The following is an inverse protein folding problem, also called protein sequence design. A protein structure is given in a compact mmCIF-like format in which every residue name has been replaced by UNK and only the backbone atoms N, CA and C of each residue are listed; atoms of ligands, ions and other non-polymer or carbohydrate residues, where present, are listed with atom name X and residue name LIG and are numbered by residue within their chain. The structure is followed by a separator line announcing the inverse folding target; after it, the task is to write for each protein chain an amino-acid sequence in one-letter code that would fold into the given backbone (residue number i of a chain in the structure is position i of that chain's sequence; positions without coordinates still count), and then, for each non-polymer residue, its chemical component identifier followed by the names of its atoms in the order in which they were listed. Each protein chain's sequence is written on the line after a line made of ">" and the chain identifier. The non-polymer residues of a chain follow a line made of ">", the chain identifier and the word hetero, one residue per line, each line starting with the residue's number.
data_IF_706518034309
#
_entry.id   IF_706518034309
#
_cell.length_a   1.000
_cell.length_b   1.000
_cell.length_c   1.000
_cell.angle_alpha   90.00
_cell.angle_beta   90.00
_cell.angle_gamma   90.00
#
_symmetry.space_group_name_H-M   'P 1'
#
loop_
_entity.id
_entity.type
_entity.pdbx_description
1 polymer ?
#
# COMPACT_ATOMS: atom_id res chain seq x y z
N UNK A 1 -1.55 -20.15 17.81
CA UNK A 1 -2.40 -19.19 16.76
C UNK A 1 -2.12 -19.51 15.57
N UNK A 2 -3.42 -19.68 14.33
CA UNK A 2 -3.14 -20.32 13.28
C UNK A 2 -2.32 -19.82 12.57
N UNK A 3 -1.39 -20.91 11.60
CA UNK A 3 -0.23 -19.67 10.54
C UNK A 3 -0.62 -19.81 9.46
N UNK A 4 -1.31 -18.04 9.71
CA UNK A 4 -1.39 -17.51 8.26
C UNK A 4 -0.65 -17.56 7.17
N UNK A 5 -0.88 -18.46 6.06
CA UNK A 5 -0.45 -18.81 4.91
C UNK A 5 0.46 -17.57 3.84
N UNK A 6 -0.18 -16.46 4.03
CA UNK A 6 -0.27 -15.30 3.31
C UNK A 6 0.21 -14.15 3.91
N UNK A 7 0.31 -14.39 5.21
CA UNK A 7 0.74 -12.98 6.07
C UNK A 7 1.96 -12.21 5.36
N UNK A 8 3.04 -13.34 4.74
CA UNK A 8 4.58 -13.29 4.06
C UNK A 8 4.27 -13.25 2.45
N UNK A 9 4.95 -11.90 2.27
CA UNK A 9 5.68 -11.50 1.32
C UNK A 9 6.25 -13.11 0.76
N UNK A 10 6.86 -13.71 1.12
CA UNK A 10 8.01 -15.29 1.15
C UNK A 10 6.35 -16.23 1.08
N UNK A 11 4.97 -16.54 0.49
CA UNK A 11 4.37 -17.82 0.67
C UNK A 11 4.82 -18.95 0.72
N UNK A 12 5.75 -19.38 -0.25
CA UNK A 12 6.45 -20.72 0.39
C UNK A 12 7.14 -21.13 1.17
N UNK A 13 7.32 -20.25 2.02
CA UNK A 13 8.15 -20.68 3.52
C UNK A 13 7.12 -21.27 4.39
N UNK A 14 5.82 -19.75 4.46
CA UNK A 14 4.72 -19.96 4.94
C UNK A 14 3.61 -21.28 4.96
N UNK A 15 3.81 -21.63 3.67
CA UNK A 15 3.03 -22.86 3.23
C UNK A 15 3.70 -24.40 3.69
N UNK A 16 5.19 -23.66 3.53
CA UNK A 16 5.60 -25.19 4.39
C UNK A 16 6.14 -25.17 5.70
N UNK A 17 5.49 -24.22 6.63
CA UNK A 17 5.45 -24.33 8.02
C UNK A 17 4.23 -24.85 8.28
N UNK A 18 2.76 -24.17 7.30
CA UNK A 18 2.13 -24.59 7.58
C UNK A 18 1.46 -26.36 7.58
N UNK A 19 2.58 -26.79 6.17
CA UNK A 19 2.55 -28.45 6.15
C UNK A 19 2.84 -29.20 7.51
N UNK A 20 4.23 -28.64 8.04
CA UNK A 20 4.77 -29.22 9.86
C UNK A 20 3.92 -29.10 10.60
N UNK A 21 2.99 -27.83 10.03
CA UNK A 21 2.16 -27.58 11.66
C UNK A 21 0.96 -28.85 11.90
N UNK A 22 0.96 -29.44 10.07
CA UNK A 22 -0.55 -30.74 10.55
C UNK A 22 0.58 -32.24 10.96
N UNK A 23 -0.37 -33.26 11.00
CA UNK A 23 0.22 -33.98 11.94
C UNK A 23 0.61 -35.19 10.80
N UNK A 24 0.27 -35.09 9.67
CA UNK A 24 0.18 -35.43 8.40
C UNK A 24 1.59 -35.46 7.51
N UNK A 25 2.47 -36.74 7.79
CA UNK A 25 4.01 -37.14 7.36
C UNK A 25 3.39 -37.02 5.60
N UNK A 26 4.84 -36.48 5.47
CA UNK A 26 5.03 -36.46 3.94
C UNK A 26 4.11 -35.26 3.27
N UNK A 27 3.54 -34.38 3.83
CA UNK A 27 2.94 -33.10 3.20
C UNK A 27 4.33 -32.24 2.79
N UNK A 28 4.01 -31.91 1.32
CA UNK A 28 5.35 -30.30 1.44
C UNK A 28 3.95 -28.83 1.28
N UNK A 29 4.49 -27.95 1.71
CA UNK A 29 3.93 -26.87 1.25
C UNK A 29 3.29 -26.17 0.36
N UNK A 30 4.41 -26.58 -1.20
CA UNK A 30 3.28 -26.65 -2.29
C UNK A 30 2.33 -27.68 -2.22
N UNK A 31 2.24 -29.00 -1.68
CA UNK A 31 1.20 -29.48 -1.99
C UNK A 31 -0.12 -29.20 -0.79
N UNK A 32 0.25 -28.51 0.30
CA UNK A 32 -1.21 -27.58 0.99
C UNK A 32 -1.64 -26.78 0.22
N UNK A 33 -0.67 -26.30 -0.16
CA UNK A 33 -1.16 -24.97 -1.15
C UNK A 33 -2.39 -25.03 -2.27
N UNK A 34 -1.60 -26.13 -3.42
CA UNK A 34 -2.30 -26.65 -4.22
C UNK A 34 -3.63 -27.53 -3.80
N UNK A 35 -3.87 -27.93 -2.76
CA UNK A 35 -5.46 -28.30 -2.15
C UNK A 35 -6.15 -27.26 -1.84
N UNK A 36 -5.29 -26.55 -0.69
CA UNK A 36 -5.92 -25.29 -0.48
C UNK A 36 -6.84 -24.50 -1.82
N UNK A 37 -6.25 -24.05 -2.98
CA UNK A 37 -6.54 -23.68 -4.29
C UNK A 37 -7.68 -24.50 -4.52
N UNK A 38 -7.59 -25.66 -4.57
CA UNK A 38 -8.77 -26.59 -5.65
C UNK A 38 -9.95 -26.54 -4.56
N UNK A 39 -9.76 -26.72 -2.89
CA UNK A 39 -11.13 -26.10 -1.99
C UNK A 39 -11.72 -24.94 -2.20
N UNK A 40 -10.92 -24.00 -2.31
CA UNK A 40 -11.35 -22.36 -2.86
C UNK A 40 -12.17 -22.37 -3.96
N UNK A 41 -11.79 -23.36 -4.76
CA UNK A 41 -12.27 -23.02 -6.95
C UNK A 41 -13.50 -24.14 -6.57
N UNK A 42 -13.68 -24.87 -5.80
CA UNK A 42 -15.36 -25.56 -5.48
C UNK A 42 -15.85 -25.14 -4.20
N UNK A 43 -15.35 -24.23 -3.41
CA UNK A 43 -16.15 -23.40 -2.60
C UNK A 43 -16.71 -21.95 -3.23
N UNK A 44 -15.89 -21.49 -4.26
CA UNK A 44 -16.21 -20.24 -5.18
C UNK A 44 -17.26 -20.79 -6.39
N UNK A 45 -17.60 -21.88 -6.43
CA UNK A 45 -18.39 -22.61 -7.64
C UNK A 45 -19.59 -22.88 -6.89
N UNK A 46 -19.66 -22.98 -5.04
CA UNK A 46 -21.01 -23.30 -4.85
C UNK A 46 -20.97 -25.43 -5.44
N UNK A 47 -19.88 -25.97 -5.46
CA UNK A 47 -19.90 -27.38 -5.82
C UNK A 47 -19.92 -28.43 -4.29
N UNK A 48 -21.06 -28.41 -4.08
CA UNK A 48 -22.08 -28.94 -2.57
C UNK A 48 -21.88 -30.25 -2.84
N UNK A 49 -21.70 -30.86 -3.41
CA UNK A 49 -21.04 -32.37 -3.85
C UNK A 49 -19.41 -32.35 -3.85
N UNK A 50 -18.77 -31.77 -4.30
CA UNK A 50 -17.43 -32.17 -4.53
C UNK A 50 -16.97 -31.27 -2.91
N UNK A 51 -17.45 -30.67 -2.25
CA UNK A 51 -17.51 -30.21 -0.93
C UNK A 51 -18.22 -31.29 -0.11
N UNK A 52 -18.95 -31.85 -0.07
CA UNK A 52 -19.69 -33.16 0.81
C UNK A 52 -18.53 -34.40 0.99
N UNK A 53 -18.18 -34.64 0.00
CA UNK A 53 -17.23 -35.68 -0.24
C UNK A 53 -16.44 -35.95 0.77
N UNK A 54 -16.45 -34.82 1.90
CA UNK A 54 -15.69 -34.90 3.04
C UNK A 54 -16.61 -34.69 4.34
N UNK A 55 -16.95 -35.81 5.11
CA UNK A 55 -17.45 -35.27 6.64
C UNK A 55 -18.65 -35.17 6.89
N UNK A 56 -19.04 -35.46 7.91
CA UNK A 56 -20.25 -35.31 8.50
C UNK A 56 -20.77 -33.72 8.30
N UNK A 57 -22.12 -33.42 9.11
CA UNK A 57 -22.75 -32.19 8.84
C UNK A 57 -21.80 -30.93 9.51
N UNK A 58 -21.69 -31.42 10.83
CA UNK A 58 -20.84 -30.54 11.73
C UNK A 58 -19.50 -30.25 11.01
N UNK A 59 -18.64 -31.06 10.42
CA UNK A 59 -17.42 -31.25 9.56
C UNK A 59 -17.32 -30.30 8.56
N UNK A 60 -19.01 -30.09 7.48
CA UNK A 60 -18.98 -29.65 6.56
C UNK A 60 -19.37 -27.72 6.81
N UNK A 61 -19.98 -27.50 7.70
CA UNK A 61 -20.24 -25.86 8.28
C UNK A 61 -18.68 -25.13 8.53
N UNK A 62 -18.22 -26.15 9.86
CA UNK A 62 -16.51 -25.50 10.42
C UNK A 62 -15.92 -25.26 8.92
N UNK A 63 -15.55 -26.73 7.82
CA UNK A 63 -15.26 -26.50 6.48
C UNK A 63 -15.79 -25.37 6.06
N UNK A 64 -16.75 -24.77 5.88
CA UNK A 64 -17.29 -23.90 5.03
C UNK A 64 -16.32 -22.41 5.68
N UNK A 65 -16.57 -22.00 7.02
CA UNK A 65 -16.21 -21.19 7.66
C UNK A 65 -14.67 -21.04 7.28
N UNK A 66 -13.93 -22.07 7.76
CA UNK A 66 -12.36 -22.10 7.12
C UNK A 66 -12.36 -21.73 6.35
N UNK A 67 -12.74 -21.92 4.72
CA UNK A 67 -12.63 -21.81 3.46
C UNK A 67 -13.01 -20.34 3.05
N UNK A 68 -14.31 -19.61 3.99
CA UNK A 68 -14.67 -18.02 3.72
C UNK A 68 -13.30 -17.35 4.69
N UNK A 69 -12.83 -17.35 5.70
CA UNK A 69 -11.61 -17.16 6.47
C UNK A 69 -10.24 -17.22 5.27
N UNK A 70 -10.09 -18.17 4.80
CA UNK A 70 -8.88 -18.45 3.89
C UNK A 70 -9.10 -17.42 2.81
N UNK A 71 -10.51 -17.51 2.37
CA UNK A 71 -10.64 -16.80 1.01
C UNK A 71 -10.22 -15.17 1.42
N UNK A 72 -10.92 -14.27 2.75
CA UNK A 72 -10.61 -12.97 2.86
C UNK A 72 -9.07 -12.97 3.23
N UNK A 73 -8.44 -14.25 3.72
CA UNK A 73 -7.08 -13.58 4.34
C UNK A 73 -6.18 -13.49 2.68
N UNK A 74 -6.43 -14.53 1.52
CA UNK A 74 -6.01 -14.46 0.39
C UNK A 74 -6.52 -13.15 -0.29
N UNK A 75 -7.38 -12.56 -0.46
CA UNK A 75 -8.45 -11.23 -0.78
C UNK A 75 -7.22 -10.04 -0.23
N UNK A 76 -6.74 -10.32 1.42
CA UNK A 76 -6.39 -9.06 1.87
C UNK A 76 -4.73 -9.28 1.22
N UNK A 77 -3.96 -10.20 1.29
CA UNK A 77 -2.39 -10.56 0.78
C UNK A 77 -2.70 -9.74 -0.60
N UNK A 78 -3.79 -9.82 -1.66
CA UNK A 78 -3.89 -9.04 -2.91
C UNK A 78 -3.99 -7.83 -2.48
N UNK A 79 -4.58 -7.09 -1.96
CA UNK A 79 -4.42 -5.87 -1.25
C UNK A 79 -3.35 -5.06 -0.79
N UNK A 80 -2.92 -5.60 -0.32
CA UNK A 80 -1.41 -5.24 0.47
C UNK A 80 -0.96 -5.19 -0.31
N UNK A 81 -0.11 -6.35 -1.31
CA UNK A 81 0.82 -6.06 -2.63
C UNK A 81 0.72 -5.41 -3.34
N UNK A 82 -0.56 -4.84 -3.67
CA UNK A 82 -0.98 -3.84 -4.66
C UNK A 82 -0.49 -2.57 -4.42
N UNK A 83 -0.85 -1.92 -2.52
CA UNK A 83 -0.88 -0.93 -2.38
C UNK A 83 0.93 -0.83 -1.74
N UNK A 84 1.69 -1.91 -1.92
CA UNK A 84 2.97 -2.00 -1.63
C UNK A 84 3.45 -1.19 -3.03
N UNK A 85 3.25 -2.20 -3.91
CA UNK A 85 3.86 -1.91 -5.33
C UNK A 85 3.30 -0.66 -5.96
N UNK A 86 2.09 -0.02 -5.75
CA UNK A 86 1.85 1.42 -6.10
C UNK A 86 2.83 2.06 -5.18
N UNK A 87 3.08 1.99 -3.75
CA UNK A 87 4.14 3.17 -2.93
C UNK A 87 5.32 2.82 -3.64
N UNK A 88 6.01 1.62 -4.08
CA UNK A 88 7.30 1.45 -4.77
C UNK A 88 7.48 2.43 -6.23
N UNK A 89 6.03 2.47 -7.22
CA UNK A 89 6.36 2.92 -8.10
C UNK A 89 6.43 4.65 -8.08
N UNK A 90 5.37 4.90 -7.04
CA UNK A 90 5.65 6.81 -6.46
C UNK A 90 6.77 6.77 -6.47
N UNK A 91 7.68 6.21 -5.89
CA UNK A 91 8.73 6.16 -5.46
C UNK A 91 9.87 6.41 -6.70
N UNK A 92 9.69 5.05 -7.50
CA UNK A 92 10.86 5.37 -8.77
C UNK A 92 9.84 6.69 -9.52
N UNK A 93 9.03 6.91 -9.76
CA UNK A 93 8.95 7.83 -10.54
C UNK A 93 9.44 9.22 -9.62
N UNK A 94 8.95 9.58 -8.36
CA UNK A 94 10.04 10.53 -7.48
C UNK A 94 11.52 10.61 -7.91
N UNK A 95 12.29 9.37 -7.78
CA UNK A 95 13.56 9.13 -8.16
C UNK A 95 14.03 9.72 -9.42
N UNK A 96 12.77 8.93 -10.49
CA UNK A 96 13.07 9.59 -12.10
C UNK A 96 13.47 11.00 -11.91
N UNK A 97 12.20 11.76 -11.10
CA UNK A 97 12.22 13.41 -11.32
C UNK A 97 13.42 14.00 -11.03
N UNK A 98 13.75 13.23 -9.61
CA UNK A 98 15.23 13.93 -9.21
C UNK A 98 16.20 14.00 -9.89
N UNK A 99 16.57 13.01 -10.78
CA UNK A 99 17.57 12.71 -11.55
C UNK A 99 17.34 13.54 -12.44
N UNK A 100 16.61 14.00 -13.37
CA UNK A 100 16.25 14.21 -14.32
C UNK A 100 16.38 15.99 -13.84
N UNK A 101 15.94 16.30 -12.97
CA UNK A 101 16.21 18.14 -12.57
C UNK A 101 17.48 18.22 -12.40
N UNK A 102 18.35 17.24 -11.36
CA UNK A 102 19.88 17.25 -11.10
C UNK A 102 20.51 17.07 -12.33
N UNK A 103 20.53 16.90 -13.96
CA UNK A 103 20.64 16.89 -15.28
C UNK A 103 20.62 18.33 -15.68
N UNK A 104 19.02 18.86 -15.17
CA UNK A 104 19.14 19.92 -15.84
C UNK A 104 19.51 20.84 -14.88
N UNK A 105 19.99 20.81 -13.70
CA UNK A 105 20.62 22.05 -13.36
C UNK A 105 22.50 21.75 -13.48
N UNK A 106 22.98 20.79 -14.31
CA UNK A 106 24.37 20.55 -14.43
C UNK A 106 24.59 21.61 -15.69
N UNK A 107 25.66 22.48 -15.60
CA UNK A 107 25.63 23.56 -16.50
C UNK A 107 26.30 22.77 -17.77
N UNK A 108 25.74 23.19 -18.62
CA UNK A 108 25.69 22.29 -19.94
C UNK A 108 27.69 22.86 -20.49
N UNK A 109 28.63 21.92 -20.56
CA UNK A 109 29.62 22.33 -21.17
C UNK A 109 29.95 22.79 -22.22
N UNK A 110 29.82 23.88 -22.23
CA UNK A 110 29.53 24.29 -23.98
C UNK A 110 31.23 23.47 -24.77
N UNK A 111 31.02 22.35 -25.63
CA UNK A 111 31.57 22.46 -26.37
C UNK A 111 31.29 23.09 -27.53
N UNK A 112 32.15 23.80 -27.66
CA UNK A 112 32.27 24.90 -28.96
C UNK A 112 33.98 25.47 -28.77
N UNK A 113 34.85 24.35 -29.34
CA UNK A 113 35.90 24.53 -30.18
C UNK A 113 36.47 23.58 -30.64
N UNK A 114 35.94 23.92 -32.41
CA UNK A 114 36.20 23.05 -33.80
C UNK A 114 37.36 24.06 -33.77
N UNK A 115 38.58 24.39 -33.29
CA UNK A 115 39.88 24.77 -34.12
C UNK A 115 41.04 24.10 -33.60
N UNK A 116 42.36 23.75 -33.86
CA UNK A 116 43.65 23.92 -33.67
C UNK A 116 44.38 23.55 -32.82
N UNK A 117 44.70 22.16 -32.67
CA UNK A 117 45.98 22.06 -32.33
C UNK A 117 47.12 22.68 -32.44
N UNK A 118 47.65 22.80 -31.80
CA UNK A 118 48.93 24.10 -31.99
C UNK A 118 49.70 23.86 -30.74
N UNK A 119 50.80 22.73 -30.36
CA UNK A 119 51.58 22.61 -29.74
C UNK A 119 52.61 23.74 -29.08
N UNK A 120 52.40 24.03 -28.43
CA UNK A 120 53.72 25.35 -27.56
C UNK A 120 53.98 25.19 -26.60
N UNK A 121 54.34 24.53 -26.14
CA UNK A 121 55.25 24.70 -24.34
C UNK A 121 55.51 26.11 -23.97
N UNK A 122 55.03 26.39 -22.70
CA UNK A 122 55.33 27.46 -22.16
C UNK A 122 54.91 27.19 -20.64
N UNK A 123 55.49 26.77 -19.63
CA UNK A 123 55.62 26.85 -18.31
C UNK A 123 54.83 28.45 -17.76
N UNK A 124 53.75 28.62 -16.97
CA UNK A 124 53.61 29.67 -16.25
C UNK A 124 52.68 29.62 -15.40
N UNK A 125 52.58 29.91 -14.23
CA UNK A 125 52.16 29.84 -12.95
C UNK A 125 50.93 30.68 -12.59
N UNK A 126 49.83 30.98 -12.93
CA UNK A 126 49.04 31.61 -12.44
C UNK A 126 47.33 31.19 -12.42
N UNK A 127 46.87 30.44 -11.45
CA UNK A 127 45.23 30.37 -10.91
C UNK A 127 44.25 31.71 -11.17
N UNK A 128 43.73 31.97 -11.68
CA UNK A 128 42.39 33.38 -11.44
C UNK A 128 41.43 32.41 -10.68
N UNK A 129 41.59 33.11 -8.97
CA UNK A 129 40.23 33.04 -8.15
C UNK A 129 39.29 33.12 -9.17
N UNK A 130 38.55 32.29 -9.21
CA UNK A 130 36.88 32.06 -9.42
C UNK A 130 35.87 33.33 -8.56
N UNK A 131 35.47 34.13 -9.14
CA UNK A 131 34.88 35.44 -8.25
C UNK A 131 33.44 34.13 -8.12
N UNK A 132 33.06 33.86 -6.58
CA UNK A 132 31.65 33.34 -6.52
C UNK A 132 30.66 34.18 -6.88
N UNK A 133 29.87 34.01 -7.95
CA UNK A 133 28.57 34.49 -8.05
C UNK A 133 27.58 34.68 -6.68
N UNK A 134 27.62 35.90 -5.71
CA UNK A 134 26.77 35.76 -4.69
C UNK A 134 25.50 35.74 -5.71
N UNK A 135 24.55 34.93 -5.88
CA UNK A 135 23.52 34.68 -6.10
C UNK A 135 22.82 35.56 -5.20
N UNK A 136 21.82 36.35 -5.84
CA UNK A 136 21.06 37.38 -5.44
C UNK A 136 20.54 37.06 -4.15
N UNK A 137 20.73 37.53 -3.07
CA UNK A 137 19.44 37.08 -1.99
C UNK A 137 18.40 37.64 -1.95
N UNK A 138 17.70 38.35 -2.61
CA UNK A 138 16.88 38.25 -3.17
C UNK A 138 15.39 36.89 -4.28
N UNK A 139 16.74 36.21 -4.69
CA UNK A 139 15.66 35.17 -4.98
C UNK A 139 15.56 33.41 -4.22
N UNK A 140 16.72 33.36 -3.60
CA UNK A 140 16.66 32.70 -1.76
C UNK A 140 15.51 33.50 -1.49
N UNK A 141 14.88 34.65 -1.16
CA UNK A 141 14.16 35.05 -0.62
C UNK A 141 12.96 34.84 -0.85
N UNK A 142 12.55 34.84 -2.74
CA UNK A 142 11.30 33.90 -2.89
C UNK A 142 11.26 32.84 -3.12
N UNK A 143 11.78 32.32 -3.21
CA UNK A 143 11.96 30.83 -2.80
C UNK A 143 11.44 30.33 -1.98
N UNK A 144 12.29 30.62 -0.25
CA UNK A 144 11.57 30.62 0.88
C UNK A 144 10.06 30.93 0.85
N UNK A 145 9.56 32.04 0.23
CA UNK A 145 8.68 32.76 1.04
C UNK A 145 7.41 31.62 0.12
N UNK A 146 7.59 31.38 -1.38
CA UNK A 146 6.91 30.26 -2.31
C UNK A 146 6.52 28.78 -2.15
N UNK A 147 8.09 28.58 -0.98
CA UNK A 147 7.68 27.10 -0.10
C UNK A 147 6.93 27.02 1.14
N UNK A 148 7.53 28.03 1.55
CA UNK A 148 5.82 28.47 3.06
C UNK A 148 4.62 28.35 2.45
N UNK A 149 4.04 29.53 1.46
CA UNK A 149 2.89 29.49 0.50
C UNK A 149 2.56 28.24 0.72
N UNK A 150 3.15 27.39 -0.41
CA UNK A 150 2.99 26.10 -0.46
C UNK A 150 2.86 24.82 0.48
N UNK A 151 3.80 25.05 1.42
CA UNK A 151 3.20 23.99 2.82
C UNK A 151 1.85 24.54 3.72
N UNK A 152 1.78 25.77 3.70
CA UNK A 152 0.31 26.39 4.41
C UNK A 152 -0.76 25.92 3.52
N UNK A 153 -0.34 26.03 2.33
CA UNK A 153 -1.49 25.54 1.60
C UNK A 153 -1.87 24.42 1.53
N UNK A 154 -1.07 23.11 1.36
CA UNK A 154 -0.79 21.68 1.57
C UNK A 154 -1.53 21.30 3.30
N UNK A 155 -1.15 22.00 4.54
CA UNK A 155 -1.82 21.75 5.83
C UNK A 155 -3.09 22.27 5.86
N UNK A 156 -3.40 23.18 5.16
CA UNK A 156 -4.79 24.09 4.98
C UNK A 156 -5.81 23.09 4.52
N UNK A 157 -5.28 22.47 3.40
CA UNK A 157 -6.26 20.95 2.41
C UNK A 157 -6.03 19.86 3.32
N UNK A 158 -4.97 19.71 4.30
CA UNK A 158 -5.09 18.24 5.16
C UNK A 158 -6.23 18.64 6.21
N UNK A 159 -6.35 19.49 6.95
CA UNK A 159 -7.22 20.18 7.56
C UNK A 159 -8.66 20.01 7.15
N UNK A 160 -8.54 20.54 5.85
CA UNK A 160 -9.99 20.71 5.34
C UNK A 160 -10.71 19.10 5.52
N UNK A 161 -9.58 18.76 4.80
CA UNK A 161 -9.99 16.99 4.06
C UNK A 161 -10.12 16.13 5.93
N UNK A 162 -9.18 16.60 6.36
CA UNK A 162 -9.52 15.78 8.18
C UNK A 162 -10.87 15.84 8.52
N UNK A 163 -11.39 17.39 8.30
CA UNK A 163 -12.50 17.92 9.00
C UNK A 163 -13.98 17.40 8.50
N UNK A 164 -13.82 17.24 6.96
CA UNK A 164 -14.76 16.24 6.03
C UNK A 164 -14.98 15.04 7.05
N UNK A 165 -14.10 14.40 7.19
CA UNK A 165 -13.67 12.70 7.42
C UNK A 165 -14.61 12.67 8.89
N UNK A 166 -14.38 13.88 10.00
CA UNK A 166 -14.93 13.95 11.09
C UNK A 166 -16.54 14.26 11.18
N UNK A 167 -17.16 14.65 9.97
CA UNK A 167 -18.19 14.95 9.88
C UNK A 167 -19.02 14.01 9.17
N UNK A 168 -18.30 13.38 8.54
CA UNK A 168 -18.95 12.24 7.47
C UNK A 168 -19.17 10.72 8.89
N UNK A 169 -18.19 11.25 10.11
CA UNK A 169 -17.72 10.00 10.95
C UNK A 169 -18.88 10.05 11.85
N UNK A 170 -19.05 11.22 12.06
CA UNK A 170 -20.13 11.70 13.14
C UNK A 170 -21.46 11.65 12.34
N UNK A 171 -22.29 12.07 11.21
CA UNK A 171 -22.77 11.66 10.59
C UNK A 171 -23.67 10.18 10.71
N UNK A 172 -22.49 9.31 10.41
CA UNK A 172 -22.53 7.70 10.26
C UNK A 172 -23.06 6.98 11.77
N UNK A 173 -22.18 7.75 12.86
CA UNK A 173 -22.63 7.21 14.03
C UNK A 173 -23.79 7.72 14.86
N UNK A 174 -24.60 9.27 14.07
CA UNK A 174 -25.82 9.46 14.46
C UNK A 174 -26.54 8.61 13.56
N UNK A 175 -26.61 7.95 12.51
CA UNK A 175 -27.53 7.01 11.93
C UNK A 175 -27.42 5.65 12.81
N UNK A 176 -26.44 5.61 12.92
CA UNK A 176 -26.54 3.78 13.57
C UNK A 176 -26.94 4.53 15.31
N UNK A 177 -27.24 5.07 16.18
CA UNK A 177 -27.80 5.74 16.88
C UNK A 177 -29.01 5.86 16.74
N UNK A 178 -29.71 6.23 15.64
CA UNK A 178 -31.26 6.32 15.45
C UNK A 178 -31.88 5.32 15.10
N UNK A 179 -30.82 4.56 14.41
CA UNK A 179 -31.00 2.98 13.98
C UNK A 179 -31.56 1.85 15.34
N UNK A 180 -30.82 2.20 15.80
CA UNK A 180 -30.61 1.42 17.13
C UNK A 180 -31.63 1.63 18.46
N UNK A 181 -31.81 3.31 17.95
CA UNK A 181 -33.46 3.54 19.06
C UNK A 181 -34.44 3.49 18.86
N UNK A 182 -34.28 3.36 17.42
CA UNK A 182 -36.04 2.99 16.34
C UNK A 182 -35.95 1.15 16.77
N UNK A 183 -35.12 0.96 16.58
CA UNK A 183 -35.16 -0.78 17.08
C UNK A 183 -35.91 -1.09 18.76
N UNK A 184 -34.73 -0.81 19.33
CA UNK A 184 -35.42 -0.72 21.18
C UNK A 184 -36.47 -0.12 21.30
N UNK A 185 -36.90 0.89 20.53
CA UNK A 185 -38.36 1.55 20.79
C UNK A 185 -39.80 0.43 19.61
N UNK A 186 -39.43 -0.02 19.15
CA UNK A 186 -40.20 -1.44 18.18
C UNK A 186 -40.32 -2.27 19.07
N UNK A 187 -38.97 -2.75 19.73
CA UNK A 187 -39.70 -4.43 20.43
C UNK A 187 -39.90 -3.72 21.79
N UNK A 188 -39.66 -2.49 22.19
CA UNK A 188 -40.36 -2.55 23.58
C UNK A 188 -41.74 -2.13 23.34
N UNK A 189 -42.69 -1.56 21.84
CA UNK A 189 -43.96 -1.66 21.25
C UNK A 189 -44.57 -3.28 21.33
N UNK A 190 -43.81 -3.91 20.56
CA UNK A 190 -44.24 -5.58 20.70
C UNK A 190 -44.18 -6.37 22.01
N UNK A 191 -43.41 -6.06 22.83
CA UNK A 191 -43.46 -6.55 23.98
C UNK A 191 -44.86 -5.73 24.88
N UNK A 192 -44.94 -4.33 24.74
CA UNK A 192 -46.57 -4.29 25.16
C UNK A 192 -47.85 -4.75 24.51
N UNK A 193 -47.26 -4.86 23.39
CA UNK A 193 -49.24 -5.60 22.76
C UNK A 193 -49.15 -7.12 22.56
N UNK A 194 -48.22 -7.47 23.38
CA UNK A 194 -47.97 -9.00 23.85
C UNK A 194 -48.71 -9.49 25.27
N UNK A 195 -48.74 -7.88 26.02
CA UNK A 195 -48.79 -7.95 27.88
C UNK A 195 -50.27 -7.53 27.69
#
# INVERSE_FOLDING_TARGET
>A
MANDPYSSAEPGKKWDETADATELQGLSGRRCREKTSLLLTYYKKEDAEALKRSGTEEEMEEKHQLLQEIKELQEEQVTRLESENKKKEKQRKIAVEIRKAALETLPKKRTSDESQISDSDSDNNATPRKARRSSSSSDLMMFLKSKAEKEMSLKEQEIKLKSEQLAFEKEKFELERKEREKKMEAESEERKMIS
#
